data_IF_470365025700
#
_entry.id   IF_470365025700
#
_cell.length_a   1.000
_cell.length_b   1.000
_cell.length_c   1.000
_cell.angle_alpha   90.00
_cell.angle_beta   90.00
_cell.angle_gamma   90.00
#
_symmetry.space_group_name_H-M   'P 1'
#
loop_
_entity.id
_entity.type
_entity.pdbx_description
1 polymer ?
#
# COMPACT_ATOMS: atom_id res chain seq x y z
N UNK A 1 -2.17 -1.48 -8.10
CA UNK A 1 -0.98 -1.37 -8.59
C UNK A 1 0.34 0.08 -8.69
N UNK A 2 1.06 -0.05 -8.79
CA UNK A 2 1.84 1.66 -9.40
C UNK A 2 2.64 0.93 -10.35
N UNK A 3 2.61 2.48 -11.24
CA UNK A 3 3.42 2.07 -12.77
C UNK A 3 4.70 3.33 -12.47
N UNK A 4 5.65 2.57 -12.73
CA UNK A 4 7.03 3.56 -12.62
C UNK A 4 7.37 3.95 -14.36
N UNK A 5 7.19 5.19 -14.33
CA UNK A 5 7.72 5.86 -15.83
C UNK A 5 9.00 6.81 -16.12
N UNK A 6 9.66 7.04 -16.98
CA UNK A 6 10.43 8.13 -16.76
C UNK A 6 9.73 9.43 -17.61
N UNK A 7 10.29 10.81 -17.50
CA UNK A 7 9.77 11.72 -18.37
C UNK A 7 8.97 11.61 -19.25
N UNK A 8 9.68 10.34 -20.35
CA UNK A 8 8.63 10.29 -21.71
C UNK A 8 8.23 8.85 -21.75
N UNK A 9 7.99 8.79 -20.73
CA UNK A 9 6.36 7.64 -20.27
C UNK A 9 6.63 6.40 -20.63
N UNK A 10 8.35 6.12 -20.76
CA UNK A 10 8.86 4.66 -20.78
C UNK A 10 8.55 3.99 -19.30
N UNK A 11 8.31 2.96 -18.92
CA UNK A 11 8.38 1.73 -18.38
C UNK A 11 9.60 1.56 -17.50
N UNK A 12 9.75 1.79 -16.46
CA UNK A 12 11.52 1.60 -15.81
C UNK A 12 11.14 0.17 -14.51
N UNK A 13 12.15 -0.90 -15.13
CA UNK A 13 11.97 -1.58 -14.59
C UNK A 13 13.15 -1.83 -13.41
N UNK A 14 13.18 -2.44 -12.74
CA UNK A 14 13.80 -2.83 -11.75
C UNK A 14 14.40 -1.67 -10.13
N UNK A 15 13.51 -1.05 -10.37
CA UNK A 15 13.60 0.13 -9.36
C UNK A 15 12.62 0.04 -8.40
N UNK A 16 13.67 0.54 -7.07
CA UNK A 16 13.45 0.13 -5.97
C UNK A 16 11.87 1.12 -5.26
N UNK A 17 10.88 0.69 -5.27
CA UNK A 17 10.15 1.82 -4.62
C UNK A 17 9.81 1.31 -2.98
N UNK A 18 9.72 2.33 -2.39
CA UNK A 18 8.91 2.35 -1.24
C UNK A 18 7.70 2.45 -0.57
N UNK A 19 7.19 1.54 0.26
CA UNK A 19 5.73 2.11 0.81
C UNK A 19 5.43 2.07 1.79
N UNK A 20 4.52 2.93 2.29
CA UNK A 20 4.33 3.38 3.74
C UNK A 20 2.44 2.77 3.82
N UNK A 21 2.34 2.84 4.73
CA UNK A 21 1.00 2.74 4.81
C UNK A 21 0.82 3.45 6.48
N UNK A 22 -0.39 3.84 6.46
CA UNK A 22 -0.93 4.29 7.68
C UNK A 22 -2.37 4.05 8.50
N UNK A 23 -2.70 4.52 9.60
CA UNK A 23 -3.98 3.85 10.24
C UNK A 23 -3.91 2.30 10.69
N UNK A 24 -2.95 1.46 10.75
CA UNK A 24 -3.01 0.27 11.35
C UNK A 24 -2.79 -0.36 9.78
N UNK A 25 -2.50 -0.67 8.76
CA UNK A 25 -2.45 -1.29 7.65
C UNK A 25 -1.06 -1.39 7.55
N UNK A 26 -0.86 -2.80 7.07
CA UNK A 26 0.56 -3.49 7.34
C UNK A 26 0.43 -3.25 5.17
N UNK A 27 1.85 -3.40 4.90
CA UNK A 27 2.39 -3.65 3.88
C UNK A 27 3.90 -4.06 3.49
N UNK A 28 4.05 -3.98 2.51
CA UNK A 28 5.76 -4.74 1.78
C UNK A 28 6.45 -3.18 2.27
N UNK A 29 7.61 -3.16 3.01
CA UNK A 29 7.84 -1.94 3.19
C UNK A 29 8.64 -1.39 1.89
N UNK A 30 9.30 -2.43 0.96
CA UNK A 30 10.09 -2.00 -0.38
C UNK A 30 9.47 -3.42 -1.54
N UNK A 31 9.53 -2.69 -2.87
CA UNK A 31 9.17 -3.31 -3.68
C UNK A 31 9.80 -3.33 -4.72
N UNK A 32 10.42 -3.97 -5.56
CA UNK A 32 10.85 -4.20 -7.13
C UNK A 32 9.90 -3.67 -8.33
N UNK A 33 10.06 -2.79 -9.21
CA UNK A 33 9.31 -3.46 -10.81
C UNK A 33 9.59 -4.28 -11.34
N UNK A 34 8.33 -4.28 -12.09
CA UNK A 34 8.39 -5.84 -13.06
C UNK A 34 9.19 -5.02 -14.55
N UNK A 35 9.54 -5.90 -15.44
CA UNK A 35 9.99 -5.85 -16.38
C UNK A 35 9.36 -4.50 -17.17
N UNK A 36 7.98 -5.01 -16.86
CA UNK A 36 7.12 -3.47 -17.49
C UNK A 36 6.86 -2.47 -16.82
N UNK A 37 7.86 -2.10 -16.23
CA UNK A 37 7.33 -1.05 -15.02
C UNK A 37 6.32 -0.85 -14.19
N UNK A 38 5.84 -2.18 -13.83
CA UNK A 38 4.44 -1.94 -12.79
C UNK A 38 5.11 -2.82 -11.66
N UNK A 39 4.17 -2.43 -10.70
CA UNK A 39 4.29 -3.37 -9.41
C UNK A 39 3.27 -3.31 -8.43
N UNK A 40 3.42 -4.45 -8.09
CA UNK A 40 1.70 -4.81 -7.29
C UNK A 40 2.74 -4.74 -5.66
N UNK A 41 1.30 -4.00 -5.17
CA UNK A 41 1.30 -3.64 -3.68
C UNK A 41 0.37 -4.50 -2.62
N UNK A 42 0.38 -5.39 -2.30
CA UNK A 42 -0.80 -5.77 -1.05
C UNK A 42 -0.06 -5.19 -0.09
N UNK A 43 -1.71 -4.85 0.37
CA UNK A 43 -1.76 -3.32 1.66
C UNK A 43 -2.85 -4.81 2.63
N UNK A 44 -3.02 -4.74 3.89
CA UNK A 44 -3.81 -5.46 4.60
C UNK A 44 -4.15 -4.43 5.65
N UNK A 45 -5.35 -4.56 6.17
CA UNK A 45 -5.35 -3.53 7.35
C UNK A 45 -6.70 -5.08 8.26
N UNK A 46 -6.10 -4.64 10.08
CA UNK A 46 -7.45 -5.30 10.97
C UNK A 46 -8.02 -4.11 10.86
N UNK A 47 -7.96 -3.11 10.64
CA UNK A 47 -8.66 -1.74 11.00
C UNK A 47 -9.19 -1.25 10.37
N UNK A 48 -10.87 -0.89 10.26
CA UNK A 48 -11.72 -0.41 9.62
C UNK A 48 -11.24 1.08 9.50
N UNK A 49 -11.47 1.36 8.00
CA UNK A 49 -11.04 2.87 7.82
C UNK A 49 -10.29 3.80 6.75
N UNK A 50 -10.17 4.44 6.69
CA UNK A 50 -9.07 4.82 5.36
C UNK A 50 -7.68 4.58 5.83
N UNK A 51 -7.37 4.18 5.02
CA UNK A 51 -5.76 4.40 5.10
C UNK A 51 -4.87 4.68 3.55
N UNK A 52 -4.33 5.63 3.99
CA UNK A 52 -3.85 6.33 2.79
C UNK A 52 -1.80 5.52 2.88
N UNK A 53 -2.42 5.13 1.37
CA UNK A 53 -0.81 4.34 1.11
C UNK A 53 -0.12 5.36 0.11
N UNK A 54 1.30 5.35 0.47
CA UNK A 54 2.00 6.00 -0.15
C UNK A 54 3.35 5.63 -0.89
N UNK A 55 3.26 5.52 -2.25
CA UNK A 55 4.66 4.98 -2.88
C UNK A 55 5.60 5.99 -2.86
N UNK A 56 6.97 5.86 -2.69
CA UNK A 56 8.01 6.62 -3.33
C UNK A 56 9.25 5.80 -3.84
N UNK A 57 9.84 6.85 -4.63
CA UNK A 57 10.70 6.73 -5.69
C UNK A 57 11.44 7.68 -6.21
N UNK A 58 12.92 7.49 -6.27
CA UNK A 58 14.04 8.38 -6.25
C UNK A 58 13.32 10.07 -6.59
N UNK A 59 12.55 10.38 -4.99
CA UNK A 59 12.22 11.83 -4.61
C UNK A 59 10.70 12.02 -5.13
N UNK A 60 10.41 10.82 -5.98
CA UNK A 60 8.71 11.15 -6.31
C UNK A 60 7.90 10.49 -5.44
N UNK A 61 7.22 10.91 -4.93
CA UNK A 61 6.06 10.58 -4.49
C UNK A 61 4.60 10.67 -4.58
N UNK A 62 3.66 9.01 -4.35
CA UNK A 62 2.41 9.03 -5.32
C UNK A 62 1.56 8.30 -4.13
N UNK A 63 0.71 8.86 -3.21
CA UNK A 63 -0.44 9.01 -2.47
C UNK A 63 -1.55 8.47 -2.39
N UNK A 64 -2.57 7.05 -2.40
CA UNK A 64 -3.98 6.90 -2.16
C UNK A 64 -4.44 6.10 -1.39
N UNK A 65 -5.53 6.62 -1.27
CA UNK A 65 -6.47 6.23 -0.11
C UNK A 65 -6.94 4.85 -0.43
N UNK A 66 -6.96 3.72 0.46
CA UNK A 66 -7.40 2.43 0.66
C UNK A 66 -9.01 2.65 1.45
N UNK A 67 -10.13 2.11 1.26
CA UNK A 67 -11.23 1.75 2.68
C UNK A 67 -10.75 0.71 2.86
N UNK A 68 -10.35 -0.23 4.45
CA UNK A 68 -10.93 -1.07 4.90
C UNK A 68 -12.41 -1.00 5.44
N UNK A 69 -13.07 -2.24 5.38
CA UNK A 69 -14.28 -2.56 5.58
C UNK A 69 -14.21 -3.43 6.91
N UNK A 70 -14.60 -3.03 7.88
CA UNK A 70 -14.90 -4.43 8.83
C UNK A 70 -16.23 -4.94 8.14
N UNK A 71 -15.73 -5.96 8.68
CA UNK A 71 -16.35 -7.35 8.49
C UNK A 71 -17.22 -7.37 9.91
N UNK A 72 -18.78 -6.66 10.02
CA UNK A 72 -19.44 -7.31 11.69
C UNK A 72 -19.37 -8.87 11.69
N UNK A 73 -19.64 -9.29 11.12
CA UNK A 73 -19.82 -10.68 10.70
C UNK A 73 -18.54 -11.26 11.87
N UNK A 74 -17.23 -11.09 12.01
CA UNK A 74 -16.24 -10.96 12.45
C UNK A 74 -15.75 -10.75 13.80
N UNK A 75 -16.94 -9.90 14.00
CA UNK A 75 -16.78 -8.92 15.59
C UNK A 75 -16.78 -10.33 16.42
N UNK A 76 -15.12 -9.88 17.38
CA UNK A 76 -15.08 -10.87 18.53
C UNK A 76 -15.11 -9.99 19.50
N UNK A 77 -15.78 -9.94 20.90
CA UNK A 77 -15.49 -9.57 22.01
C UNK A 77 -14.63 -9.79 22.79
N UNK A 78 -13.10 -9.05 22.51
CA UNK A 78 -11.78 -9.79 22.84
C UNK A 78 -11.41 -9.65 24.25
N UNK A 79 -12.15 -8.80 25.32
CA UNK A 79 -11.97 -9.06 26.95
C UNK A 79 -13.64 -8.30 27.77
N UNK A 80 -13.86 -9.20 28.79
CA UNK A 80 -15.13 -9.19 29.43
C UNK A 80 -14.39 -8.43 30.88
N UNK A 81 -13.75 -7.73 31.21
CA UNK A 81 -13.19 -7.24 32.82
C UNK A 81 -14.53 -6.97 33.14
N UNK A 82 -14.67 -8.14 34.64
CA UNK A 82 -15.48 -7.67 35.73
C UNK A 82 -14.87 -6.68 36.93
#
# INVERSE_FOLDING_TARGET
QVRVTDAFGNALAGQTVSVLADNGATVAPTVTTQPDGTVEISVTSQTAGVSAVTATINSSSQSQNVTFIADVRTAKIADLVV
#
